data_IF_008983097081
#
_entry.id   IF_008983097081
#
_cell.length_a   1.000
_cell.length_b   1.000
_cell.length_c   1.000
_cell.angle_alpha   90.00
_cell.angle_beta   90.00
_cell.angle_gamma   90.00
#
_symmetry.space_group_name_H-M   'P 1'
#
loop_
_entity.id
_entity.type
_entity.pdbx_description
1 polymer ?
#
# COMPACT_ATOMS: atom_id res chain seq x y z
N UNK A 1 -18.37 -25.66 81.76
CA UNK A 1 -17.11 -26.17 80.21
C UNK A 1 -18.43 -26.32 79.14
N UNK A 2 -18.14 -25.55 78.35
CA UNK A 2 -18.85 -25.47 76.67
C UNK A 2 -19.46 -23.93 77.36
N UNK A 3 -19.44 -23.03 76.78
CA UNK A 3 -20.26 -22.09 76.08
C UNK A 3 -19.63 -20.85 75.36
N UNK A 4 -18.51 -21.17 74.54
CA UNK A 4 -17.45 -19.60 74.66
C UNK A 4 -17.37 -20.12 72.54
N UNK A 5 -17.69 -21.28 71.70
CA UNK A 5 -17.41 -21.90 70.51
C UNK A 5 -18.69 -21.07 69.23
N UNK A 6 -19.48 -20.39 70.08
CA UNK A 6 -20.82 -20.90 68.58
C UNK A 6 -20.49 -18.71 67.96
N UNK A 7 -19.73 -18.18 68.44
CA UNK A 7 -19.20 -16.69 67.77
C UNK A 7 -18.54 -16.48 67.10
N UNK A 8 -17.85 -17.99 66.60
CA UNK A 8 -16.53 -17.66 65.45
C UNK A 8 -16.93 -18.16 64.14
N UNK A 9 -18.10 -19.17 64.48
CA UNK A 9 -18.99 -20.02 63.85
C UNK A 9 -20.01 -19.11 62.78
N UNK A 10 -20.24 -17.98 63.47
CA UNK A 10 -21.41 -16.73 63.21
C UNK A 10 -21.03 -15.69 62.46
N UNK A 11 -19.49 -15.69 62.73
CA UNK A 11 -18.63 -14.73 61.83
C UNK A 11 -18.53 -15.07 60.70
N UNK A 12 -17.92 -16.48 60.87
CA UNK A 12 -17.56 -17.08 59.77
C UNK A 12 -18.65 -17.24 58.25
N UNK A 13 -20.05 -17.53 58.92
CA UNK A 13 -21.42 -17.48 58.26
C UNK A 13 -21.44 -16.12 57.33
N UNK A 14 -21.40 -14.90 58.35
CA UNK A 14 -21.13 -14.01 57.49
C UNK A 14 -19.89 -13.23 56.61
N UNK A 15 -18.81 -13.99 56.91
CA UNK A 15 -18.51 -13.89 55.91
C UNK A 15 -18.39 -14.54 54.60
N UNK A 16 -18.68 -16.15 54.67
CA UNK A 16 -19.40 -16.66 53.42
C UNK A 16 -20.54 -15.98 52.56
N UNK A 17 -21.52 -15.77 53.47
CA UNK A 17 -23.21 -14.62 52.82
C UNK A 17 -22.36 -13.21 51.58
N UNK A 18 -21.55 -12.65 52.37
CA UNK A 18 -20.92 -11.70 51.65
C UNK A 18 -19.64 -12.14 50.53
N UNK A 19 -19.11 -13.19 50.47
CA UNK A 19 -18.29 -13.66 49.41
C UNK A 19 -19.30 -14.15 48.19
N UNK A 20 -20.72 -14.76 48.58
CA UNK A 20 -21.75 -14.97 47.70
C UNK A 20 -22.31 -13.92 47.07
N UNK A 21 -22.37 -12.89 47.56
CA UNK A 21 -23.22 -11.82 46.70
C UNK A 21 -21.71 -11.11 46.55
N UNK A 22 -20.59 -10.74 46.29
CA UNK A 22 -19.88 -10.04 45.67
C UNK A 22 -19.50 -11.31 44.22
N UNK A 23 -19.62 -12.21 44.59
CA UNK A 23 -19.86 -13.42 42.92
C UNK A 23 -20.82 -12.67 42.01
N UNK A 24 -22.15 -12.50 42.70
CA UNK A 24 -23.32 -12.27 42.13
C UNK A 24 -23.26 -11.02 41.78
N UNK A 25 -22.22 -9.81 42.19
CA UNK A 25 -22.14 -8.63 41.95
C UNK A 25 -21.26 -8.07 40.22
N UNK A 26 -20.34 -9.36 41.00
CA UNK A 26 -19.21 -9.05 39.89
C UNK A 26 -19.80 -9.84 38.58
N UNK A 27 -20.43 -10.92 38.69
CA UNK A 27 -21.18 -11.72 37.50
C UNK A 27 -22.14 -10.48 36.56
N UNK A 28 -23.25 -9.60 37.33
CA UNK A 28 -24.04 -8.78 36.89
C UNK A 28 -23.28 -7.34 36.55
N UNK A 29 -22.29 -7.10 36.76
CA UNK A 29 -21.65 -6.06 36.87
C UNK A 29 -20.72 -6.34 35.13
N UNK A 30 -20.29 -7.30 35.26
CA UNK A 30 -19.86 -7.77 33.66
C UNK A 30 -20.82 -8.28 32.21
N UNK A 31 -21.96 -8.74 33.41
CA UNK A 31 -23.23 -8.61 32.06
C UNK A 31 -23.69 -7.25 31.53
N UNK A 32 -23.84 -6.16 32.66
CA UNK A 32 -24.21 -4.88 31.73
C UNK A 32 -22.86 -4.43 31.46
N UNK A 33 -21.65 -4.11 31.97
CA UNK A 33 -20.38 -4.11 30.73
C UNK A 33 -20.65 -4.41 29.08
N UNK A 34 -20.95 -5.39 28.81
CA UNK A 34 -21.29 -6.41 27.89
C UNK A 34 -22.43 -5.58 27.28
N UNK A 35 -23.56 -5.81 27.43
CA UNK A 35 -24.96 -4.72 27.43
C UNK A 35 -24.35 -3.80 26.88
N UNK A 36 -24.01 -2.68 27.40
CA UNK A 36 -23.75 -1.43 27.67
C UNK A 36 -22.51 -1.27 26.48
N UNK A 37 -21.64 -2.06 26.22
CA UNK A 37 -20.86 -2.22 25.10
C UNK A 37 -21.22 -2.42 23.58
N UNK A 38 -22.37 -3.02 23.16
CA UNK A 38 -23.41 -3.65 22.24
C UNK A 38 -23.80 -2.33 21.69
N UNK A 39 -24.67 -1.39 22.43
CA UNK A 39 -25.47 -0.53 22.54
C UNK A 39 -24.64 0.62 21.71
N UNK A 40 -23.05 0.70 21.75
CA UNK A 40 -22.33 1.74 21.48
C UNK A 40 -21.93 1.68 19.69
N UNK A 41 -22.08 1.20 19.28
CA UNK A 41 -22.40 0.54 17.58
C UNK A 41 -23.51 1.00 16.80
N UNK A 42 -24.46 1.77 17.15
CA UNK A 42 -25.27 1.93 16.70
C UNK A 42 -25.24 3.37 16.03
N UNK A 43 -24.76 4.20 15.83
CA UNK A 43 -24.83 5.03 15.27
C UNK A 43 -22.94 5.87 14.52
N UNK A 44 -23.09 5.18 13.89
CA UNK A 44 -21.49 5.28 12.72
C UNK A 44 -22.10 5.61 11.43
N UNK A 45 -22.62 6.88 11.21
CA UNK A 45 -22.68 7.18 9.79
C UNK A 45 -21.39 7.59 8.89
N UNK A 46 -19.94 6.63 9.08
CA UNK A 46 -19.12 6.68 8.36
C UNK A 46 -18.65 5.53 7.91
N UNK A 47 -19.17 4.68 7.60
CA UNK A 47 -19.34 3.45 6.82
C UNK A 47 -19.67 3.91 5.47
N UNK A 48 -19.68 4.79 4.82
CA UNK A 48 -19.73 5.30 3.50
C UNK A 48 -18.75 5.13 2.93
N UNK A 49 -18.52 3.55 2.88
CA UNK A 49 -17.28 3.09 1.74
C UNK A 49 -17.52 2.80 0.55
N UNK A 50 -18.91 2.93 -0.05
CA UNK A 50 -19.23 3.17 -1.23
C UNK A 50 -19.32 4.38 -1.98
N UNK A 51 -18.32 4.58 -3.05
CA UNK A 51 -18.32 4.87 -4.12
C UNK A 51 -17.91 3.82 -5.29
N UNK A 52 -18.48 3.06 -5.77
CA UNK A 52 -18.08 2.37 -7.38
C UNK A 52 -17.23 0.85 -7.13
N UNK A 53 -17.96 -0.22 -6.58
CA UNK A 53 -16.98 -1.14 -6.59
C UNK A 53 -18.40 -2.28 -6.56
N UNK A 54 -19.57 -2.07 -7.16
CA UNK A 54 -20.58 -2.52 -8.01
C UNK A 54 -20.66 -2.93 -9.54
N UNK A 55 -19.65 -3.77 -10.16
CA UNK A 55 -19.16 -4.21 -11.27
C UNK A 55 -17.96 -4.99 -11.78
N UNK A 56 -16.66 -4.73 -11.57
CA UNK A 56 -15.79 -4.69 -12.04
C UNK A 56 -15.33 -6.76 -11.63
N UNK A 57 -14.84 -7.41 -12.36
CA UNK A 57 -14.83 -8.97 -11.21
C UNK A 57 -13.66 -8.62 -10.61
N UNK A 58 -13.63 -9.07 -9.08
CA UNK A 58 -12.40 -9.14 -8.42
C UNK A 58 -11.19 -9.91 -9.00
N UNK A 59 -10.71 -8.99 -10.02
CA UNK A 59 -9.78 -8.68 -9.86
C UNK A 59 -8.45 -8.24 -8.77
N UNK A 60 -7.67 -9.22 -8.61
CA UNK A 60 -6.92 -8.99 -6.85
C UNK A 60 -5.42 -8.34 -7.83
N UNK A 61 -6.16 -6.97 -7.35
CA UNK A 61 -4.82 -5.90 -7.62
C UNK A 61 -3.69 -5.46 -6.63
N UNK A 62 -2.67 -5.84 -7.27
CA UNK A 62 -1.51 -4.91 -6.72
C UNK A 62 -1.33 -3.46 -6.17
N UNK A 63 -1.33 -3.33 -5.14
CA UNK A 63 -0.79 -2.11 -4.36
C UNK A 63 0.34 -1.75 -4.59
N UNK A 64 0.72 -0.56 -5.43
CA UNK A 64 2.23 -0.33 -5.05
C UNK A 64 2.01 0.95 -4.75
N UNK A 65 3.37 1.68 -3.51
CA UNK A 65 3.32 2.74 -3.27
C UNK A 65 4.84 2.99 -3.92
N UNK A 66 4.93 4.39 -4.49
CA UNK A 66 5.94 4.78 -5.19
C UNK A 66 6.84 5.52 -3.73
N UNK A 67 8.06 4.91 -3.71
CA UNK A 67 8.67 5.07 -3.00
C UNK A 67 10.18 5.73 -2.73
N UNK A 68 10.77 5.85 -4.04
CA UNK A 68 12.08 6.10 -4.29
C UNK A 68 12.16 7.25 -5.72
N UNK A 69 12.84 8.27 -5.84
CA UNK A 69 13.10 8.95 -6.68
C UNK A 69 13.38 8.32 -7.83
N UNK A 70 13.34 8.82 -8.87
CA UNK A 70 13.13 8.00 -10.25
C UNK A 70 12.65 7.15 -10.67
N UNK A 71 11.44 6.47 -9.93
CA UNK A 71 10.72 5.31 -10.16
C UNK A 71 9.32 6.43 -11.61
N UNK A 72 9.16 5.93 -12.72
CA UNK A 72 8.41 6.33 -13.56
C UNK A 72 7.57 4.74 -14.01
N UNK A 73 6.09 5.18 -13.89
CA UNK A 73 5.38 4.26 -14.45
C UNK A 73 5.97 3.27 -15.77
N UNK A 74 6.54 3.21 -16.71
CA UNK A 74 7.47 2.70 -17.41
C UNK A 74 8.37 1.92 -16.58
N UNK A 75 9.11 2.60 -15.37
CA UNK A 75 9.80 1.51 -14.66
C UNK A 75 9.03 0.19 -14.17
N UNK A 76 8.04 1.02 -13.37
CA UNK A 76 7.31 0.02 -12.13
C UNK A 76 6.69 -0.78 -13.64
N UNK A 77 5.92 -0.43 -15.00
CA UNK A 77 5.64 -1.14 -15.91
C UNK A 77 6.48 -2.70 -15.96
N UNK A 78 7.42 -2.24 -16.32
CA UNK A 78 8.66 -3.23 -16.81
C UNK A 78 8.60 -4.42 -15.99
N UNK A 79 9.15 -3.57 -14.48
CA UNK A 79 9.49 -4.53 -12.93
C UNK A 79 8.22 -5.45 -13.02
N UNK A 80 6.99 -4.87 -12.92
CA UNK A 80 5.57 -5.84 -12.76
C UNK A 80 5.25 -6.85 -13.90
N UNK A 81 5.52 -6.35 -14.84
CA UNK A 81 4.53 -6.78 -16.48
C UNK A 81 5.63 -7.39 -17.14
N UNK A 82 7.72 -7.05 -16.69
CA UNK A 82 8.28 -7.55 -18.04
C UNK A 82 8.27 -6.45 -19.18
N UNK A 83 7.61 -5.70 -19.43
CA UNK A 83 7.61 -4.68 -20.92
C UNK A 83 6.90 -2.95 -20.32
N UNK A 84 8.19 -2.43 -20.29
CA UNK A 84 7.94 -0.88 -20.04
C UNK A 84 6.46 -0.33 -20.96
N UNK A 85 6.17 -0.78 -22.21
CA UNK A 85 5.28 -0.53 -22.76
C UNK A 85 4.28 -0.28 -22.26
N UNK A 86 3.50 -1.27 -20.92
CA UNK A 86 2.32 -1.77 -20.48
C UNK A 86 1.90 -0.40 -19.54
N UNK A 87 3.05 1.18 -19.09
CA UNK A 87 2.43 1.62 -18.64
C UNK A 87 1.21 2.48 -19.05
N UNK A 88 1.09 2.65 -20.25
CA UNK A 88 -0.14 2.82 -20.84
C UNK A 88 -1.72 2.15 -19.96
N UNK A 89 -2.08 0.86 -19.94
CA UNK A 89 -2.32 -0.36 -19.24
C UNK A 89 -2.42 0.37 -17.97
N UNK A 90 -1.36 0.44 -17.04
CA UNK A 90 -1.45 1.18 -16.04
C UNK A 90 -1.74 2.68 -15.47
N UNK A 91 -1.88 3.41 -16.41
CA UNK A 91 -2.39 4.45 -16.44
C UNK A 91 -4.41 4.57 -16.79
N UNK A 92 -4.33 3.89 -18.03
CA UNK A 92 -5.86 3.62 -17.62
C UNK A 92 -6.86 3.04 -16.50
N UNK A 93 -5.67 2.13 -16.22
CA UNK A 93 -6.60 1.63 -14.70
C UNK A 93 -6.84 2.25 -13.65
N UNK A 94 -5.63 3.15 -13.53
CA UNK A 94 -5.74 4.40 -12.48
C UNK A 94 -6.76 5.84 -12.88
N UNK A 95 -7.24 5.78 -13.80
CA UNK A 95 -8.05 6.51 -13.91
C UNK A 95 -7.12 7.48 -14.99
N UNK A 96 -6.17 7.74 -15.95
CA UNK A 96 -5.45 8.38 -16.66
C UNK A 96 -4.49 9.28 -16.02
N UNK A 97 -3.84 8.71 -15.79
CA UNK A 97 -2.04 9.32 -14.91
C UNK A 97 -1.32 9.84 -16.11
N UNK A 98 -1.84 11.05 -16.65
CA UNK A 98 -1.50 11.56 -17.90
C UNK A 98 0.10 11.87 -17.95
N UNK A 99 0.94 11.57 -18.53
CA UNK A 99 2.16 11.80 -19.17
C UNK A 99 2.97 10.64 -18.30
N UNK A 100 2.49 9.95 -17.25
CA UNK A 100 2.91 8.82 -16.66
C UNK A 100 3.76 9.29 -15.39
N UNK A 101 3.56 10.74 -15.03
CA UNK A 101 3.88 11.55 -14.07
C UNK A 101 3.37 11.00 -12.67
N UNK A 102 4.48 10.65 -12.04
CA UNK A 102 4.15 10.16 -10.69
C UNK A 102 5.09 10.84 -9.51
N UNK A 103 4.47 10.72 -7.77
CA UNK A 103 5.22 11.39 -7.16
C UNK A 103 5.52 10.22 -5.55
N UNK A 104 6.48 10.88 -5.10
CA UNK A 104 6.42 9.60 -4.05
C UNK A 104 5.59 9.75 -2.98
N UNK A 105 4.61 8.40 -2.65
CA UNK A 105 3.72 8.28 -1.87
C UNK A 105 2.63 7.97 -2.35
N UNK A 106 2.53 8.19 -3.98
CA UNK A 106 1.45 7.81 -4.82
C UNK A 106 1.02 6.43 -4.53
N UNK A 107 -0.02 5.82 -4.91
CA UNK A 107 -0.64 4.54 -4.60
C UNK A 107 -1.29 4.47 -5.95
N UNK A 108 -0.76 3.15 -6.57
CA UNK A 108 -0.46 2.45 -7.93
C UNK A 108 -1.56 1.19 -7.82
N UNK A 109 -2.24 1.35 -8.54
CA UNK A 109 -3.27 -0.31 -8.42
C UNK A 109 -2.35 -0.75 -9.56
N UNK A 110 -2.44 -2.02 -9.98
CA UNK A 110 -1.91 -2.74 -10.69
C UNK A 110 -2.69 -4.23 -10.78
N UNK A 111 -3.20 -3.82 -11.72
CA UNK A 111 -4.22 -5.43 -12.49
C UNK A 111 -3.24 -6.65 -12.20
N UNK A 112 -3.74 -7.55 -11.58
CA UNK A 112 -2.86 -8.68 -11.63
C UNK A 112 -2.69 -9.70 -13.20
N UNK A 113 -3.54 -9.36 -13.81
CA UNK A 113 -3.37 -9.64 -15.94
C UNK A 113 -2.51 -8.93 -15.97
N UNK A 114 -1.70 -8.61 -15.37
CA UNK A 114 -0.23 -7.23 -15.67
C UNK A 114 0.65 -8.34 -15.44
N UNK A 115 0.66 -8.76 -14.12
CA UNK A 115 1.48 -9.41 -13.73
C UNK A 115 2.36 -10.82 -14.03
N UNK A 116 4.08 -10.55 -13.78
CA UNK A 116 5.03 -11.42 -13.80
C UNK A 116 5.50 -11.94 -12.60
N UNK A 117 5.67 -10.30 -11.53
CA UNK A 117 6.08 -10.57 -10.77
C UNK A 117 5.50 -9.69 -9.59
N UNK A 118 5.60 -10.48 -8.27
CA UNK A 118 4.63 -10.23 -6.67
C UNK A 118 5.16 -9.21 -5.51
N UNK A 119 6.69 -9.27 -6.18
CA UNK A 119 7.54 -8.79 -5.30
C UNK A 119 7.61 -7.15 -5.10
N UNK A 120 8.07 -6.24 -3.87
CA UNK A 120 8.26 -5.04 -3.90
C UNK A 120 9.28 -4.78 -5.08
N UNK A 121 9.20 -3.77 -5.66
CA UNK A 121 10.48 -3.37 -6.55
C UNK A 121 11.86 -3.13 -5.63
N UNK A 122 12.68 -3.20 -6.35
CA UNK A 122 13.99 -3.41 -4.96
C UNK A 122 14.53 -2.22 -5.62
N UNK A 123 14.81 -1.68 -4.23
CA UNK A 123 15.91 0.08 -5.17
C UNK A 123 17.11 -0.10 -5.94
N UNK A 124 18.07 -1.37 -5.28
CA UNK A 124 19.07 -2.18 -6.34
C UNK A 124 18.60 -2.47 -7.85
N UNK A 125 17.72 -2.55 -8.39
CA UNK A 125 17.37 -2.99 -9.38
C UNK A 125 16.94 -1.42 -10.16
N UNK A 126 16.03 -0.55 -9.52
CA UNK A 126 16.00 0.67 -9.83
C UNK A 126 17.09 1.49 -10.75
N UNK A 127 18.04 1.39 -9.51
CA UNK A 127 18.93 2.29 -9.52
C UNK A 127 20.26 1.77 -10.91
N UNK A 128 20.11 0.17 -10.99
CA UNK A 128 20.72 -0.19 -12.22
C UNK A 128 20.14 -0.24 -13.43
N UNK A 129 18.34 0.04 -13.52
CA UNK A 129 18.03 0.28 -14.64
C UNK A 129 18.40 1.79 -14.96
N UNK A 130 17.85 2.56 -14.20
CA UNK A 130 18.21 4.07 -14.73
C UNK A 130 19.59 4.53 -15.20
N UNK A 131 20.75 4.08 -14.23
CA UNK A 131 21.99 3.64 -15.10
C UNK A 131 22.08 3.19 -16.56
N UNK A 132 21.54 2.54 -16.74
CA UNK A 132 21.10 1.96 -18.36
C UNK A 132 20.65 2.65 -18.94
N UNK A 133 19.63 3.42 -18.70
CA UNK A 133 18.98 4.44 -19.58
C UNK A 133 20.24 5.98 -20.00
N UNK A 134 20.93 6.34 -18.45
CA UNK A 134 21.69 7.52 -18.76
C UNK A 134 23.08 6.70 -19.93
N UNK A 135 23.27 5.90 -19.52
CA UNK A 135 24.57 5.05 -20.59
C UNK A 135 23.95 5.24 -22.02
N UNK A 136 22.66 4.81 -22.10
CA UNK A 136 22.24 4.84 -23.96
C UNK A 136 22.15 6.13 -24.48
N UNK A 137 21.55 6.96 -23.53
CA UNK A 137 21.22 8.20 -23.76
C UNK A 137 22.67 9.15 -24.43
N UNK A 138 23.96 8.83 -23.40
CA UNK A 138 25.30 9.08 -23.83
C UNK A 138 25.94 8.91 -24.87
N UNK A 139 25.46 7.77 -25.44
CA UNK A 139 25.94 7.03 -26.74
C UNK A 139 25.47 7.41 -27.75
N UNK A 140 24.31 7.35 -27.42
CA UNK A 140 23.25 8.51 -28.72
C UNK A 140 23.80 9.79 -29.22
N UNK A 141 23.83 10.25 -28.13
CA UNK A 141 24.24 12.16 -28.18
C UNK A 141 25.43 11.97 -28.82
N UNK A 142 26.54 11.24 -28.27
CA UNK A 142 27.72 11.67 -29.38
C UNK A 142 27.40 11.27 -30.35
N UNK A 143 27.27 10.21 -30.55
CA UNK A 143 27.09 9.50 -32.34
C UNK A 143 26.21 10.72 -33.01
N UNK A 144 25.60 11.39 -32.31
CA UNK A 144 24.62 12.25 -33.13
C UNK A 144 25.46 13.45 -33.70
N UNK A 145 26.54 13.92 -32.66
CA UNK A 145 27.26 15.40 -32.34
C UNK A 145 28.66 14.69 -33.62
N UNK A 146 28.77 13.66 -34.01
CA UNK A 146 29.86 13.14 -34.70
C UNK A 146 29.60 13.46 -36.17
N UNK A 147 28.04 12.82 -36.31
CA UNK A 147 27.15 13.27 -37.52
C UNK A 147 27.18 14.44 -38.28
N UNK A 148 26.94 15.02 -37.38
CA UNK A 148 26.96 17.19 -37.79
C UNK A 148 28.06 17.71 -38.02
N UNK A 149 29.33 17.37 -38.04
CA UNK A 149 30.53 18.39 -37.93
C UNK A 149 30.96 17.88 -39.40
N UNK A 150 30.81 16.20 -39.81
CA UNK A 150 30.99 15.76 -41.02
C UNK A 150 30.44 16.31 -42.01
N UNK A 151 29.04 16.65 -42.32
CA UNK A 151 28.21 16.64 -43.10
C UNK A 151 28.92 18.58 -43.37
N UNK A 152 28.78 19.66 -42.81
CA UNK A 152 29.56 20.96 -42.87
C UNK A 152 30.30 20.92 -43.60
N UNK A 153 31.19 20.09 -43.13
CA UNK A 153 32.69 20.02 -44.17
C UNK A 153 33.11 19.61 -45.50
N UNK A 154 32.05 18.64 -45.99
CA UNK A 154 31.64 17.90 -46.83
C UNK A 154 30.90 18.93 -47.87
N UNK A 155 29.89 19.74 -47.32
CA UNK A 155 29.08 21.17 -47.88
C UNK A 155 30.34 21.76 -48.69
N UNK A 156 30.62 22.37 -47.37
CA UNK A 156 32.28 23.29 -48.14
C UNK A 156 33.19 23.02 -49.00
N UNK A 157 33.34 22.17 -48.86
CA UNK A 157 34.47 21.44 -49.72
C UNK A 157 33.68 20.96 -51.21
N UNK A 158 32.54 20.92 -51.35
CA UNK A 158 31.87 21.03 -52.64
C UNK A 158 31.55 21.93 -53.48
N UNK A 159 31.23 23.17 -52.65
CA UNK A 159 30.99 24.68 -53.02
C UNK A 159 32.33 25.65 -53.51
N UNK A 160 33.76 24.51 -53.30
CA UNK A 160 34.86 25.06 -53.70
C UNK A 160 35.84 24.05 -54.99
N UNK A 161 34.73 23.85 -55.67
CA UNK A 161 35.22 23.21 -56.42
C UNK A 161 34.92 23.80 -57.95
#
# INVERSE_FOLDING_TARGET
MYDDDFSEVFESLKYMCRLIAIDNLLKLLLVIGMVVGILACSKCPKCSLEPMLAGLPAETVYLHTVKHEGETLALIAKWYSGDSANWTRISEYNGQIAGGVIHIGDRLRIPKSLFLASYPLPKSWLIRELNKQTKAGSAASDIAREKGEGESDQAIRRLLK
#
